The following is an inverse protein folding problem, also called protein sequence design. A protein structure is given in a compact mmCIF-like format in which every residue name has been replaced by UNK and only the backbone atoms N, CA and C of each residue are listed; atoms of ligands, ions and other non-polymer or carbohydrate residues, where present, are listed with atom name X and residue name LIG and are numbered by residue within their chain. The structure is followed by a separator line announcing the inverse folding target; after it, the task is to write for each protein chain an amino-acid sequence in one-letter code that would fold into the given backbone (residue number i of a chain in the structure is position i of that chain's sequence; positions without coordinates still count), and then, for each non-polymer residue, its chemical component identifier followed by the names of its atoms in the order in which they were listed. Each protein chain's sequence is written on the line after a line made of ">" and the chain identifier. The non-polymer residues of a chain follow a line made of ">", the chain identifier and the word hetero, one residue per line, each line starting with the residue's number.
data_IF_203016207342
#
_entry.id   IF_203016207342
#
_cell.length_a   1.000
_cell.length_b   1.000
_cell.length_c   1.000
_cell.angle_alpha   90.00
_cell.angle_beta   90.00
_cell.angle_gamma   90.00
#
_symmetry.space_group_name_H-M   'P 1'
#
loop_
_entity.id
_entity.type
_entity.pdbx_description
1 polymer ?
#
# COMPACT_ATOMS: atom_id res chain seq x y z
N UNK A 1 1.36 -27.31 -13.00
CA UNK A 1 0.47 -26.68 -12.73
C UNK A 1 -0.52 -26.76 -11.58
N UNK A 2 -0.27 -27.60 -10.57
CA UNK A 2 -0.87 -28.41 -9.89
C UNK A 2 -0.75 -27.44 -8.84
N UNK A 3 0.22 -26.13 -8.36
CA UNK A 3 0.07 -25.77 -7.74
C UNK A 3 -0.67 -24.23 -7.23
N UNK A 4 -0.89 -23.76 -8.28
CA UNK A 4 -1.92 -22.35 -8.70
C UNK A 4 -2.83 -23.06 -7.99
N UNK A 5 -3.52 -24.39 -7.64
CA UNK A 5 -4.94 -24.42 -7.36
C UNK A 5 -4.73 -24.52 -5.75
N UNK A 6 -3.96 -24.79 -5.06
CA UNK A 6 -3.44 -24.87 -3.59
C UNK A 6 -4.31 -23.32 -3.05
N UNK A 7 -4.17 -23.70 -1.39
CA UNK A 7 -5.12 -22.31 -0.58
C UNK A 7 -4.18 -21.95 -0.23
N UNK A 8 -4.74 -20.55 -0.32
CA UNK A 8 -3.79 -19.34 -0.34
C UNK A 8 -2.68 -19.13 0.92
N UNK A 9 -2.83 -20.15 1.98
CA UNK A 9 -2.25 -20.08 3.22
C UNK A 9 -0.64 -20.59 3.08
N UNK A 10 -0.88 -21.53 1.88
CA UNK A 10 0.44 -21.71 1.64
C UNK A 10 1.68 -20.92 0.50
N UNK A 11 1.30 -19.45 1.19
CA UNK A 11 2.53 -18.80 0.61
C UNK A 11 2.77 -17.87 1.67
N UNK A 12 3.80 -18.02 2.10
CA UNK A 12 5.10 -17.86 3.31
C UNK A 12 4.33 -15.77 3.70
N UNK A 13 4.24 -15.59 4.91
CA UNK A 13 3.83 -14.26 4.62
C UNK A 13 2.21 -14.08 5.31
N UNK A 14 1.46 -15.14 4.67
CA UNK A 14 -0.22 -15.19 4.99
C UNK A 14 -0.76 -16.04 5.76
N UNK A 15 -0.56 -15.24 7.06
CA UNK A 15 -1.17 -15.74 8.32
C UNK A 15 -2.47 -15.78 8.59
N UNK A 16 -3.71 -16.33 9.43
CA UNK A 16 -4.72 -16.61 9.53
C UNK A 16 -5.84 -15.18 10.04
N UNK A 17 -5.03 -13.86 10.27
CA UNK A 17 -5.53 -11.94 9.79
C UNK A 17 -5.33 -12.41 8.59
N UNK A 18 -4.62 -12.12 7.96
CA UNK A 18 -4.58 -11.71 6.25
C UNK A 18 -5.70 -12.89 5.43
N UNK A 19 -5.63 -14.15 5.43
CA UNK A 19 -6.53 -14.94 5.19
C UNK A 19 -8.03 -14.55 5.08
N UNK A 20 -8.48 -13.66 6.50
CA UNK A 20 -9.99 -13.47 6.74
C UNK A 20 -10.27 -12.15 5.89
N UNK A 21 -9.32 -11.23 5.85
CA UNK A 21 -9.40 -10.39 4.60
C UNK A 21 -9.34 -10.81 3.28
N UNK A 22 -8.49 -11.74 2.59
CA UNK A 22 -8.41 -12.39 1.05
C UNK A 22 -9.59 -13.08 0.96
N UNK A 23 -10.15 -14.05 2.14
CA UNK A 23 -11.74 -14.54 2.11
C UNK A 23 -12.78 -13.93 1.77
N UNK A 24 -12.69 -12.64 2.32
CA UNK A 24 -13.95 -11.23 2.18
C UNK A 24 -13.78 -11.14 0.90
N UNK A 25 -12.86 -10.88 0.18
CA UNK A 25 -12.33 -10.54 -0.79
C UNK A 25 -12.82 -11.65 -2.21
N UNK A 26 -12.82 -12.90 -1.59
CA UNK A 26 -13.36 -14.16 -2.66
C UNK A 26 -12.14 -14.80 -2.98
N UNK A 27 -10.76 -14.14 -2.40
CA UNK A 27 -9.51 -14.80 -3.21
C UNK A 27 -9.56 -16.15 -2.20
N UNK A 28 -8.93 -17.57 -2.39
CA UNK A 28 -9.29 -18.49 -1.52
C UNK A 28 -7.85 -19.27 -2.48
N UNK A 29 -7.55 -19.22 -3.40
CA UNK A 29 -6.78 -19.80 -4.25
C UNK A 29 -5.43 -19.15 -4.60
N UNK A 30 -4.03 -19.39 -4.94
CA UNK A 30 -2.75 -18.92 -5.55
C UNK A 30 -3.78 -18.15 -6.79
N UNK A 31 -4.09 -19.02 -7.78
CA UNK A 31 -4.43 -18.08 -8.83
C UNK A 31 -5.31 -17.47 -9.06
N UNK A 32 -6.04 -16.87 -7.74
CA UNK A 32 -7.29 -16.22 -7.41
C UNK A 32 -6.11 -14.83 -7.17
N UNK A 33 -5.15 -14.92 -6.43
CA UNK A 33 -4.68 -14.06 -5.60
C UNK A 33 -3.84 -13.27 -6.56
N UNK A 34 -3.19 -13.73 -7.91
CA UNK A 34 -2.29 -13.69 -9.19
C UNK A 34 -3.19 -12.86 -10.06
N UNK A 35 -4.58 -13.21 -10.31
CA UNK A 35 -5.05 -12.69 -10.95
C UNK A 35 -6.50 -11.18 -10.33
N UNK A 36 -6.09 -11.00 -9.47
CA UNK A 36 -6.40 -9.96 -8.46
C UNK A 36 -5.66 -8.84 -8.82
N UNK A 37 -6.05 -7.80 -9.88
CA UNK A 37 -5.04 -6.86 -10.32
C UNK A 37 -5.85 -5.64 -9.99
N UNK A 38 -4.99 -4.98 -9.25
CA UNK A 38 -4.97 -3.53 -8.60
C UNK A 38 -6.45 -2.78 -9.35
N UNK A 39 -7.13 -2.04 -8.73
CA UNK A 39 -8.45 -1.28 -9.55
C UNK A 39 -7.86 -0.14 -10.25
N UNK A 40 -6.51 0.37 -9.92
CA UNK A 40 -5.88 1.39 -10.71
C UNK A 40 -4.49 1.75 -10.39
N UNK A 41 -3.73 2.26 -11.21
CA UNK A 41 -2.00 2.43 -10.70
C UNK A 41 -1.99 3.88 -10.62
N UNK A 42 -1.29 4.24 -9.53
CA UNK A 42 -1.27 5.41 -9.19
C UNK A 42 0.53 5.81 -9.42
N UNK A 43 0.35 6.60 -10.90
CA UNK A 43 2.03 6.86 -11.25
C UNK A 43 2.72 8.19 -10.52
N UNK A 44 3.61 7.69 -9.76
CA UNK A 44 4.32 8.92 -9.05
C UNK A 44 5.69 9.11 -8.64
N UNK A 45 6.15 9.05 -10.87
CA UNK A 45 7.26 8.66 -10.96
C UNK A 45 7.58 10.28 -11.09
N UNK A 46 6.92 11.19 -11.55
CA UNK A 46 6.66 12.58 -12.11
C UNK A 46 6.60 13.11 -10.77
N UNK A 47 7.87 13.68 -10.24
CA UNK A 47 7.46 14.92 -9.77
C UNK A 47 7.60 16.19 -10.31
N UNK A 48 6.94 17.47 -10.07
CA UNK A 48 5.96 18.44 -10.51
C UNK A 48 6.62 19.60 -9.70
N UNK A 49 7.39 20.44 -9.88
CA UNK A 49 7.30 21.66 -9.35
C UNK A 49 6.21 22.15 -8.87
N UNK A 50 5.85 23.15 -7.52
CA UNK A 50 5.06 23.96 -6.64
C UNK A 50 3.92 24.58 -7.85
N UNK A 51 4.61 25.09 -8.71
CA UNK A 51 4.67 26.23 -9.67
C UNK A 51 3.75 25.62 -10.71
N UNK A 52 4.42 24.35 -11.21
CA UNK A 52 3.38 23.89 -12.01
C UNK A 52 2.39 22.95 -11.80
N UNK A 53 2.11 22.82 -10.93
CA UNK A 53 0.78 22.42 -10.18
C UNK A 53 -0.79 22.86 -10.37
N UNK A 54 -1.68 22.09 -10.86
CA UNK A 54 -2.97 22.05 -11.29
C UNK A 54 -4.12 21.98 -10.23
N UNK A 55 -5.46 22.83 -9.89
CA UNK A 55 -6.33 22.50 -9.30
C UNK A 55 -6.64 21.40 -9.39
N UNK A 56 -6.95 20.34 -8.94
CA UNK A 56 -7.93 19.12 -9.20
C UNK A 56 -6.92 18.21 -9.76
N UNK A 57 -5.53 18.32 -10.06
CA UNK A 57 -4.97 17.46 -10.21
C UNK A 57 -3.91 17.04 -9.48
N UNK A 58 -3.93 15.18 -9.13
CA UNK A 58 -2.84 14.47 -8.40
C UNK A 58 -1.98 14.43 -8.85
N UNK A 59 -0.62 15.26 -8.07
CA UNK A 59 0.66 15.27 -8.01
C UNK A 59 1.56 14.97 -7.11
N UNK A 60 3.08 14.33 -7.58
CA UNK A 60 3.92 14.41 -6.65
C UNK A 60 4.58 15.60 -6.53
N UNK A 61 4.95 15.80 -5.41
CA UNK A 61 6.44 17.03 -5.46
C UNK A 61 7.21 16.69 -4.18
N UNK A 62 8.34 17.19 -4.43
CA UNK A 62 9.36 17.45 -3.39
C UNK A 62 9.58 18.39 -2.20
N UNK A 63 9.34 18.36 -0.93
CA UNK A 63 9.42 19.88 -0.14
C UNK A 63 9.87 19.09 1.34
N UNK A 64 10.73 19.82 1.86
CA UNK A 64 11.34 19.91 2.98
C UNK A 64 10.53 20.92 3.91
N UNK A 65 10.29 19.74 5.39
CA UNK A 65 9.20 20.43 6.20
C UNK A 65 9.83 21.32 7.13
N UNK A 66 9.75 22.61 7.08
CA UNK A 66 10.34 23.75 7.92
C UNK A 66 9.48 23.90 9.36
N UNK A 67 9.68 22.90 10.41
CA UNK A 67 8.95 22.81 11.37
C UNK A 67 9.66 21.48 12.69
N UNK A 68 8.93 21.77 13.49
CA UNK A 68 9.32 20.32 14.34
C UNK A 68 8.13 19.44 14.57
N UNK A 69 8.40 18.34 13.64
CA UNK A 69 7.83 17.20 13.33
C UNK A 69 7.30 16.76 14.86
N UNK A 70 5.75 16.70 15.59
CA UNK A 70 5.59 15.66 16.47
C UNK A 70 6.02 13.83 16.15
N UNK A 71 6.77 13.54 17.08
CA UNK A 71 6.88 12.28 16.80
C UNK A 71 5.77 11.22 17.83
N UNK A 72 4.97 10.38 16.95
CA UNK A 72 4.18 9.23 17.94
C UNK A 72 4.61 7.87 17.77
N UNK A 73 4.82 7.62 18.62
CA UNK A 73 5.77 6.11 18.89
C UNK A 73 4.45 5.32 19.04
N UNK A 74 4.02 3.75 18.13
CA UNK A 74 3.24 3.36 18.64
C UNK A 74 3.29 1.91 18.96
N UNK A 75 4.73 1.89 18.44
CA UNK A 75 5.02 -0.08 18.67
C UNK A 75 7.06 0.56 18.34
N UNK A 76 7.39 -0.49 18.78
CA UNK A 76 8.77 -0.91 18.71
C UNK A 76 8.90 -0.90 16.73
N UNK A 77 9.95 -0.01 16.63
CA UNK A 77 9.60 -0.03 15.01
C UNK A 77 8.19 0.53 14.36
N UNK A 78 7.53 1.32 14.84
CA UNK A 78 6.46 2.20 14.36
C UNK A 78 6.55 3.14 14.27
N UNK A 79 7.07 4.42 13.71
CA UNK A 79 6.71 5.82 14.50
C UNK A 79 6.37 6.37 13.36
N UNK A 80 5.13 6.73 13.75
CA UNK A 80 4.64 8.03 12.80
C UNK A 80 5.12 10.08 13.13
N UNK A 81 5.45 10.24 11.85
CA UNK A 81 5.77 11.99 11.65
C UNK A 81 4.53 12.46 11.87
N UNK A 82 3.68 13.44 12.60
CA UNK A 82 3.00 14.23 12.30
C UNK A 82 3.79 15.94 12.22
N UNK A 83 3.42 16.28 10.61
CA UNK A 83 4.03 17.31 10.20
C UNK A 83 3.06 18.31 10.95
N UNK A 84 3.29 19.80 11.11
CA UNK A 84 2.59 20.80 11.77
C UNK A 84 1.91 21.51 10.58
#
# INVERSE_FOLDING_TARGET
>A
MDRLKKNILSIEGIGPKKLKYYNKLGINKIEDFLYNFPRDYQNRKEIKRINELQDGETSSIMATVIGKATQVLIKKNFIIYKLP
#
